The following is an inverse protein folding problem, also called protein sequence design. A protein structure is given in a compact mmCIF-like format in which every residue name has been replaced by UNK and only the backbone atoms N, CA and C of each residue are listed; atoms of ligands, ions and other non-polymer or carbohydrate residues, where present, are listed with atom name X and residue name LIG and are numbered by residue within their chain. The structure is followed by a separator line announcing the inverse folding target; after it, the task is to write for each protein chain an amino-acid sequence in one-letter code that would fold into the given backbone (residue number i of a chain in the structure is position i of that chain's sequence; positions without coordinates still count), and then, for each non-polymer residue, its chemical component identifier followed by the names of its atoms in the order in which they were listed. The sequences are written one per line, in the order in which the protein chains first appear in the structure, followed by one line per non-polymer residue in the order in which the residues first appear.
data_IF_032959279244
#
_entry.id   IF_032959279244
#
_cell.length_a   1.000
_cell.length_b   1.000
_cell.length_c   1.000
_cell.angle_alpha   90.00
_cell.angle_beta   90.00
_cell.angle_gamma   90.00
#
_symmetry.space_group_name_H-M   'P 1'
#
loop_
_entity.id
_entity.type
_entity.pdbx_description
1 polymer ?
#
# COMPACT_ATOMS: atom_id res chain seq x y z
N UNK A 1 -41.73 36.83 15.29
CA UNK A 1 -40.93 37.05 14.66
C UNK A 1 -40.29 35.08 14.65
N UNK A 2 -41.26 34.32 14.26
CA UNK A 2 -40.89 33.27 13.97
C UNK A 2 -39.69 32.56 13.38
N UNK A 3 -38.85 32.39 14.27
CA UNK A 3 -37.18 31.83 12.90
C UNK A 3 -37.40 30.66 12.77
N UNK A 4 -37.68 30.15 11.24
CA UNK A 4 -37.85 29.38 10.46
C UNK A 4 -36.43 28.59 10.56
N UNK A 5 -36.38 27.32 11.23
CA UNK A 5 -35.17 26.51 11.20
C UNK A 5 -35.17 25.90 10.20
N UNK A 6 -34.47 26.23 8.84
CA UNK A 6 -34.29 25.77 7.53
C UNK A 6 -33.42 24.11 8.06
N UNK A 7 -34.75 23.56 8.24
CA UNK A 7 -34.52 22.26 8.53
C UNK A 7 -33.76 21.78 7.17
N UNK A 8 -32.15 20.77 7.07
CA UNK A 8 -32.37 20.40 5.95
C UNK A 8 -32.81 19.36 5.30
N UNK A 9 -33.30 19.10 3.72
CA UNK A 9 -33.60 18.02 3.45
C UNK A 9 -33.50 16.50 3.91
N UNK A 10 -35.09 16.08 4.11
CA UNK A 10 -35.03 14.64 4.71
C UNK A 10 -34.11 13.58 3.66
N UNK A 11 -33.54 13.75 1.97
CA UNK A 11 -32.62 13.31 1.62
C UNK A 11 -31.14 13.27 2.42
N UNK A 12 -30.65 14.38 2.57
CA UNK A 12 -29.38 15.29 3.22
C UNK A 12 -29.42 14.56 4.64
N UNK A 13 -30.23 14.24 5.49
CA UNK A 13 -30.01 13.70 6.33
C UNK A 13 -29.55 12.17 6.55
N UNK A 14 -30.64 11.60 5.45
CA UNK A 14 -30.39 10.22 5.38
C UNK A 14 -29.53 9.53 4.62
N UNK A 15 -28.48 10.57 3.79
CA UNK A 15 -27.47 10.20 2.79
C UNK A 15 -26.20 10.26 4.11
N UNK A 16 -26.02 11.33 5.24
CA UNK A 16 -25.11 11.45 5.76
C UNK A 16 -25.81 10.19 7.23
N UNK A 17 -26.20 10.07 7.44
CA UNK A 17 -26.98 8.84 8.16
C UNK A 17 -25.90 7.30 7.30
N UNK A 18 -26.14 6.85 6.50
CA UNK A 18 -25.82 6.07 5.58
C UNK A 18 -24.60 6.12 5.33
N UNK A 19 -23.42 6.99 5.35
CA UNK A 19 -22.26 7.39 5.26
C UNK A 19 -21.50 7.10 6.38
N UNK A 20 -21.98 7.57 7.46
CA UNK A 20 -21.83 7.10 8.82
C UNK A 20 -21.54 6.16 9.24
N UNK A 21 -22.76 4.81 8.86
CA UNK A 21 -22.79 3.84 9.38
C UNK A 21 -21.54 3.35 8.47
N UNK A 22 -21.57 3.39 6.95
CA UNK A 22 -20.41 2.83 6.58
C UNK A 22 -18.90 3.24 6.86
N UNK A 23 -19.10 4.41 7.66
CA UNK A 23 -17.64 4.54 8.09
C UNK A 23 -17.10 4.08 9.73
N UNK A 24 -18.29 3.96 10.01
CA UNK A 24 -18.47 3.02 11.77
C UNK A 24 -17.71 1.53 11.05
N UNK A 25 -18.90 0.51 10.04
CA UNK A 25 -18.22 -0.27 9.37
C UNK A 25 -16.60 -0.38 8.81
N UNK A 26 -16.05 0.16 8.66
CA UNK A 26 -14.59 0.60 8.17
C UNK A 26 -13.96 0.40 9.31
N UNK A 27 -14.01 1.12 10.93
CA UNK A 27 -13.25 1.25 11.81
C UNK A 27 -12.32 -0.20 11.98
N UNK A 28 -12.64 -1.31 11.65
CA UNK A 28 -12.04 -2.24 11.79
C UNK A 28 -11.04 -2.12 10.71
N UNK A 29 -11.03 -2.08 9.71
CA UNK A 29 -10.25 -1.70 8.24
C UNK A 29 -9.25 -0.74 8.79
N UNK A 30 -9.78 0.11 9.19
CA UNK A 30 -8.91 1.33 9.53
C UNK A 30 -7.44 1.07 10.41
N UNK A 31 -7.90 0.29 11.78
CA UNK A 31 -7.41 -0.12 12.59
C UNK A 31 -6.33 -1.29 12.45
N UNK A 32 -7.09 -1.93 11.53
CA UNK A 32 -5.70 -3.25 11.20
C UNK A 32 -4.83 -2.52 9.96
N UNK A 33 -4.79 -1.78 8.96
CA UNK A 33 -4.46 -1.00 8.08
C UNK A 33 -3.61 -0.49 8.84
N UNK A 34 -3.79 0.27 9.88
CA UNK A 34 -3.05 1.15 10.63
C UNK A 34 -1.62 0.51 11.33
N UNK A 35 -2.16 -0.50 11.75
CA UNK A 35 -1.43 -1.32 12.89
C UNK A 35 -0.49 -1.95 11.97
N UNK A 36 -0.86 -2.46 10.52
CA UNK A 36 0.33 -3.26 9.89
C UNK A 36 1.71 -2.26 9.54
N UNK A 37 0.52 -0.83 9.08
CA UNK A 37 1.88 0.21 8.70
C UNK A 37 2.89 0.53 9.88
N UNK A 38 2.23 0.56 11.16
CA UNK A 38 2.82 1.04 12.44
C UNK A 38 3.45 0.28 13.17
N UNK A 39 3.13 -1.55 13.11
CA UNK A 39 3.82 -2.44 13.19
C UNK A 39 5.06 -2.12 12.18
N UNK A 40 5.34 -2.13 10.54
CA UNK A 40 6.34 -1.91 10.45
C UNK A 40 7.34 -1.01 10.66
N UNK A 41 6.98 0.39 10.65
CA UNK A 41 7.86 0.98 10.77
C UNK A 41 8.60 1.09 12.47
N UNK A 42 7.53 0.77 13.57
CA UNK A 42 8.09 0.66 15.18
C UNK A 42 9.08 -0.24 15.10
N UNK A 43 8.46 -1.60 14.70
CA UNK A 43 9.98 -3.14 14.85
C UNK A 43 11.12 -2.39 14.12
N UNK A 44 11.64 -1.67 13.21
CA UNK A 44 12.41 -1.35 12.65
C UNK A 44 13.25 0.23 13.57
N UNK A 45 12.41 1.08 14.04
CA UNK A 45 12.75 2.39 14.76
C UNK A 45 12.72 2.27 16.34
N UNK A 46 12.05 1.10 16.89
CA UNK A 46 11.99 0.97 18.64
C UNK A 46 12.38 -0.79 18.76
N UNK A 47 12.08 -1.28 18.09
CA UNK A 47 11.81 -2.88 18.65
C UNK A 47 12.81 -3.70 18.22
N UNK A 48 13.71 -3.31 17.01
CA UNK A 48 14.99 -3.91 16.54
C UNK A 48 15.44 -2.88 15.14
N UNK A 49 16.31 -1.95 15.84
CA UNK A 49 16.96 -1.03 14.92
C UNK A 49 17.83 -1.38 14.51
N UNK A 50 18.61 -2.57 14.44
CA UNK A 50 19.45 -3.30 13.74
C UNK A 50 18.88 -3.89 12.09
N UNK A 51 17.56 -3.84 12.24
CA UNK A 51 16.77 -4.03 10.90
C UNK A 51 17.01 -2.64 10.04
N UNK A 52 17.33 -2.01 10.41
CA UNK A 52 17.17 -0.38 9.62
C UNK A 52 18.18 -0.35 9.00
N UNK A 53 19.66 -0.77 9.59
CA UNK A 53 20.99 -0.74 9.08
C UNK A 53 21.20 -1.83 7.71
N UNK A 54 21.64 -1.59 6.55
CA UNK A 54 21.49 -1.98 5.55
C UNK A 54 22.93 -3.51 5.25
N UNK A 55 23.89 -2.68 6.36
CA UNK A 55 25.30 -3.64 6.20
C UNK A 55 24.87 -4.65 7.07
N UNK A 56 24.26 -4.99 8.55
CA UNK A 56 23.84 -5.80 9.18
C UNK A 56 22.99 -7.40 8.23
N UNK A 57 23.31 -7.46 6.96
CA UNK A 57 22.80 -8.59 6.12
C UNK A 57 21.13 -8.41 5.92
N UNK A 58 20.69 -7.68 7.01
CA UNK A 58 19.41 -7.83 6.73
C UNK A 58 18.35 -7.36 5.81
N UNK A 59 18.67 -5.79 5.72
CA UNK A 59 17.60 -4.92 4.92
C UNK A 59 18.57 -5.20 3.42
N UNK A 60 19.83 -5.00 2.53
CA UNK A 60 20.64 -5.62 1.24
C UNK A 60 19.97 -6.95 0.90
N UNK A 61 20.09 -8.09 1.65
CA UNK A 61 19.27 -9.22 1.25
C UNK A 61 18.11 -8.74 0.95
N UNK A 62 17.15 -8.61 1.80
CA UNK A 62 16.24 -8.59 1.43
C UNK A 62 15.47 -7.62 0.04
N UNK A 63 16.29 -6.95 -0.38
CA UNK A 63 16.33 -5.70 -1.73
C UNK A 63 16.87 -6.68 -2.69
N UNK A 64 18.03 -7.49 -2.68
CA UNK A 64 18.63 -8.77 -3.40
C UNK A 64 17.77 -9.76 -3.63
N UNK A 65 17.23 -10.11 -2.60
CA UNK A 65 15.76 -11.34 -2.75
C UNK A 65 14.97 -11.12 -3.61
N UNK A 66 14.82 -9.79 -3.62
CA UNK A 66 13.30 -9.00 -4.38
C UNK A 66 13.72 -8.58 -5.32
N UNK A 67 15.16 -8.25 -5.99
CA UNK A 67 15.61 -7.69 -7.57
C UNK A 67 14.84 -8.66 -8.80
N UNK A 68 14.53 -9.68 -8.50
CA UNK A 68 13.96 -10.71 -9.88
C UNK A 68 12.70 -10.77 -9.91
N UNK A 69 12.04 -10.68 -8.71
CA UNK A 69 10.50 -10.18 -8.74
C UNK A 69 10.05 -8.63 -9.04
N UNK A 70 10.71 -8.13 -9.11
CA UNK A 70 10.61 -6.73 -9.24
C UNK A 70 10.41 -6.53 -10.49
N UNK A 71 8.92 -5.64 -10.95
CA UNK A 71 8.19 -5.39 -11.85
C UNK A 71 8.42 -3.77 -12.61
N UNK A 72 8.14 -3.01 -13.83
CA UNK A 72 8.44 -2.17 -14.78
C UNK A 72 9.83 -1.58 -14.41
N UNK A 73 10.81 -2.44 -14.30
CA UNK A 73 13.01 -2.20 -14.59
C UNK A 73 12.87 -1.76 -13.28
N UNK A 74 11.90 -2.08 -11.85
CA UNK A 74 12.57 -1.55 -10.55
C UNK A 74 13.73 -2.30 -10.10
N UNK A 75 13.90 -3.37 -10.90
CA UNK A 75 15.10 -4.14 -10.79
C UNK A 75 16.15 -3.29 -10.84
N UNK A 76 16.26 -2.12 -11.73
CA UNK A 76 17.58 -1.54 -12.02
C UNK A 76 17.53 -0.54 -11.00
N UNK A 77 16.68 -0.52 -10.49
CA UNK A 77 16.97 0.80 -8.84
C UNK A 77 17.10 0.18 -7.90
N UNK A 78 16.31 -1.00 -7.50
CA UNK A 78 17.29 -2.19 -6.52
C UNK A 78 18.60 -2.28 -6.67
N UNK A 79 19.35 -2.67 -7.96
CA UNK A 79 20.40 -2.76 -8.34
C UNK A 79 21.14 -1.50 -8.00
N UNK A 80 20.60 -0.15 -8.45
CA UNK A 80 21.63 1.06 -8.25
C UNK A 80 21.78 1.07 -6.21
N UNK A 81 20.51 1.22 -5.68
CA UNK A 81 20.36 1.03 -4.64
C UNK A 81 21.60 -0.06 -3.41
N UNK A 82 22.05 -0.92 -4.23
CA UNK A 82 22.63 -1.80 -3.98
C UNK A 82 23.82 -1.26 -3.90
N UNK A 83 24.61 -0.84 -4.92
CA UNK A 83 25.23 0.00 -5.19
C UNK A 83 25.92 1.28 -4.28
N UNK A 84 24.32 1.72 -3.93
CA UNK A 84 24.50 3.23 -3.24
C UNK A 84 24.01 3.23 -1.58
N UNK A 85 24.87 2.83 -0.91
CA UNK A 85 24.74 2.45 0.81
C UNK A 85 23.72 3.25 1.19
N UNK A 86 24.49 4.62 1.01
CA UNK A 86 24.31 5.65 1.56
C UNK A 86 22.53 6.23 1.68
N UNK A 87 22.30 6.02 0.21
CA UNK A 87 20.85 5.99 -0.26
C UNK A 87 19.92 5.04 -0.14
N UNK A 88 20.27 3.87 -0.47
CA UNK A 88 19.61 3.00 0.21
C UNK A 88 18.98 3.31 1.58
N UNK A 89 19.98 3.15 2.38
CA UNK A 89 20.06 3.98 4.35
C UNK A 89 18.72 4.42 4.27
N UNK A 90 19.07 6.07 3.39
CA UNK A 90 18.53 6.97 3.50
C UNK A 90 16.79 6.67 2.94
N UNK A 91 16.78 5.95 1.95
CA UNK A 91 15.43 5.55 1.69
C UNK A 91 14.65 4.41 2.51
N UNK A 92 15.44 3.70 2.90
CA UNK A 92 14.70 2.87 4.34
C UNK A 92 14.34 3.84 5.62
N UNK A 93 14.95 4.60 5.69
CA UNK A 93 14.57 5.31 6.85
C UNK A 93 13.43 6.24 6.38
N UNK A 94 13.72 6.97 5.39
CA UNK A 94 11.89 7.63 4.60
C UNK A 94 11.06 6.28 4.74
N UNK A 95 11.29 5.52 4.24
CA UNK A 95 9.90 4.67 3.56
C UNK A 95 9.15 4.03 5.63
N UNK A 96 10.14 4.08 6.39
CA UNK A 96 9.48 3.11 6.82
C UNK A 96 9.14 4.63 8.50
N UNK A 97 9.62 5.59 8.33
CA UNK A 97 9.18 6.90 8.86
C UNK A 97 7.68 7.20 8.35
N UNK A 98 7.38 7.24 7.16
CA UNK A 98 6.46 7.63 6.35
C UNK A 98 5.41 6.13 6.59
N UNK A 99 5.40 4.83 6.83
CA UNK A 99 4.37 3.50 7.55
C UNK A 99 4.36 3.66 8.54
N UNK A 100 5.60 4.22 9.62
CA UNK A 100 5.46 4.76 10.93
C UNK A 100 4.07 5.60 11.53
N UNK A 101 4.51 6.94 10.47
CA UNK A 101 3.44 7.97 10.99
C UNK A 101 2.14 7.86 10.17
N UNK A 102 1.96 7.69 8.91
CA UNK A 102 0.95 7.08 8.57
C UNK A 102 -0.11 5.62 9.43
N UNK A 103 0.40 5.32 9.38
CA UNK A 103 0.26 3.98 10.66
C UNK A 103 -0.64 4.57 11.63
N UNK A 104 -0.12 5.57 12.32
CA UNK A 104 -0.63 5.95 14.02
C UNK A 104 -1.45 7.30 12.86
N UNK A 105 -1.38 7.54 11.90
CA UNK A 105 -2.41 8.69 11.43
C UNK A 105 -3.71 7.64 11.21
N UNK A 106 -3.79 6.54 10.70
CA UNK A 106 -4.95 5.67 10.68
C UNK A 106 -5.63 5.18 11.93
N UNK A 107 -4.81 4.81 13.04
CA UNK A 107 -5.12 4.58 14.12
C UNK A 107 -6.05 5.79 15.04
N UNK A 108 -5.28 6.81 14.55
CA UNK A 108 -6.16 7.69 15.66
C UNK A 108 -6.89 8.35 14.45
N UNK A 109 -7.26 8.01 13.32
CA UNK A 109 -8.16 8.90 12.29
C UNK A 109 -7.69 9.86 12.36
N UNK A 110 -6.51 11.02 12.34
CA UNK A 110 -5.88 11.54 12.17
C UNK A 110 -5.52 12.13 10.55
N UNK A 111 -6.20 13.02 9.46
CA UNK A 111 -5.92 12.76 8.60
C UNK A 111 -6.24 11.42 7.84
N UNK A 112 -7.11 11.73 7.88
CA UNK A 112 -7.22 9.56 7.29
C UNK A 112 -7.26 9.59 6.11
N UNK A 113 -7.63 9.97 5.11
CA UNK A 113 -7.88 10.13 3.35
C UNK A 113 -6.01 10.21 3.44
N UNK A 114 -5.58 11.52 3.75
CA UNK A 114 -4.01 11.50 3.83
C UNK A 114 -3.12 10.10 3.82
N UNK A 115 -3.29 9.50 5.18
CA UNK A 115 -2.91 8.53 5.54
C UNK A 115 -3.29 7.78 4.51
N UNK A 116 -4.55 7.03 4.26
CA UNK A 116 -4.56 5.88 3.03
C UNK A 116 -4.16 6.22 1.49
N UNK A 117 -4.20 7.36 1.33
CA UNK A 117 -2.93 7.98 0.10
C UNK A 117 -1.72 7.60 0.37
N UNK A 118 -1.23 7.79 1.32
CA UNK A 118 0.31 7.26 1.73
C UNK A 118 0.77 5.90 1.89
N UNK A 119 -0.54 5.33 2.31
CA UNK A 119 -0.30 3.47 2.69
C UNK A 119 -1.04 3.34 1.45
N UNK A 120 -1.51 3.48 0.47
CA UNK A 120 -2.20 3.55 -0.73
C UNK A 120 -0.37 3.48 -1.55
N UNK A 121 -0.11 4.16 -1.73
CA UNK A 121 0.96 4.87 -2.11
C UNK A 121 2.62 4.20 -2.03
N UNK A 122 2.79 3.62 -0.73
CA UNK A 122 3.55 2.31 0.22
C UNK A 122 2.80 0.85 -0.09
N UNK A 123 1.66 0.77 -0.58
CA UNK A 123 1.06 -1.09 -1.13
C UNK A 123 1.74 -0.87 -2.82
N UNK A 124 1.35 0.27 -3.27
CA UNK A 124 1.63 0.36 -4.72
C UNK A 124 3.44 -0.40 -4.95
N UNK A 125 3.65 0.84 -4.22
CA UNK A 125 5.58 0.25 -4.74
C UNK A 125 6.21 -0.80 -4.16
N UNK A 126 5.30 -1.60 -2.54
CA UNK A 126 5.60 -2.66 -2.15
C UNK A 126 5.45 -3.82 -3.14
N UNK A 127 4.02 -3.92 -3.66
CA UNK A 127 3.82 -4.45 -5.15
C UNK A 127 4.74 -4.78 -6.15
N UNK A 128 4.76 -3.37 -6.67
CA UNK A 128 6.19 -3.20 -7.92
C UNK A 128 7.54 -3.68 -7.49
N UNK A 129 7.89 -3.51 -6.16
CA UNK A 129 9.18 -4.20 -5.56
C UNK A 129 9.17 -5.39 -5.26
N UNK A 130 8.41 -5.88 -4.53
CA UNK A 130 8.58 -7.12 -3.51
C UNK A 130 7.30 -7.99 -4.14
N UNK A 131 7.34 -8.12 -5.29
CA UNK A 131 6.19 -8.49 -6.04
C UNK A 131 6.69 -10.34 -6.36
N UNK A 132 7.77 -10.64 -5.61
CA UNK A 132 7.54 -11.64 -5.51
C UNK A 132 9.60 -11.94 -4.98
N UNK A 133 9.42 -12.99 -3.74
CA UNK A 133 10.54 -13.05 -2.98
C UNK A 133 10.80 -14.75 -2.12
N UNK A 134 10.55 -15.50 -3.36
CA UNK A 134 11.41 -17.06 -2.74
C UNK A 134 10.20 -18.17 -3.27
N UNK A 135 10.68 -19.12 -3.11
CA UNK A 135 9.75 -20.40 -3.05
C UNK A 135 8.42 -20.58 -1.97
N UNK A 136 8.17 -19.62 -1.46
CA UNK A 136 6.95 -19.69 -0.43
C UNK A 136 6.54 -18.38 -0.54
N UNK A 137 5.46 -18.91 -1.43
CA UNK A 137 4.38 -18.14 -1.54
C UNK A 137 4.50 -16.58 -2.14
N UNK A 138 3.26 -15.59 -2.38
CA UNK A 138 3.29 -14.29 -2.86
C UNK A 138 2.96 -13.48 -1.83
N UNK A 139 3.63 -13.74 -0.42
CA UNK A 139 3.10 -13.12 0.91
C UNK A 139 3.62 -11.94 1.23
N UNK A 140 4.66 -11.05 0.75
CA UNK A 140 4.53 -9.70 0.54
C UNK A 140 3.43 -9.03 -0.55
N UNK A 141 3.29 -9.86 -1.47
CA UNK A 141 2.46 -9.14 -2.56
C UNK A 141 0.87 -8.96 -1.93
N UNK A 142 0.45 -10.37 -1.58
CA UNK A 142 -0.79 -10.48 -1.28
C UNK A 142 -1.45 -9.77 -0.09
N UNK A 143 -0.39 -9.47 1.02
CA UNK A 143 -0.71 -8.72 1.63
C UNK A 143 -0.59 -6.63 1.28
N UNK A 144 0.73 -6.57 0.41
CA UNK A 144 0.73 -5.33 -0.24
C UNK A 144 -0.71 -5.12 -1.45
N UNK A 145 -1.37 -5.61 -1.86
CA UNK A 145 -2.85 -5.80 -2.60
C UNK A 145 -3.80 -6.01 -1.80
N UNK A 146 -4.06 -6.95 -0.61
CA UNK A 146 -4.87 -6.34 0.82
C UNK A 146 -4.70 -5.01 0.97
N UNK A 147 -3.79 -4.24 1.34
CA UNK A 147 -3.77 -3.11 1.95
C UNK A 147 -3.96 -1.94 0.81
N UNK A 148 -3.66 -2.51 -0.79
CA UNK A 148 -3.98 -1.39 -1.59
C UNK A 148 -5.57 -1.44 -1.68
N UNK A 149 -6.77 -2.44 -1.62
CA UNK A 149 -8.16 -1.98 -1.61
C UNK A 149 -8.28 -1.45 -0.48
N UNK A 150 -8.39 -2.05 0.64
CA UNK A 150 -8.02 -1.27 1.98
C UNK A 150 -8.14 -0.02 2.03
N UNK A 151 -6.58 0.29 1.58
CA UNK A 151 -6.14 2.12 1.51
C UNK A 151 -7.31 2.59 0.30
N UNK A 152 -7.49 1.86 -1.03
CA UNK A 152 -8.45 2.76 -1.78
C UNK A 152 -9.86 3.15 -1.15
N UNK A 153 -10.65 1.84 -0.19
CA UNK A 153 -11.77 1.97 0.34
C UNK A 153 -11.77 3.34 1.60
N UNK A 154 -10.74 3.23 2.07
CA UNK A 154 -10.41 4.30 3.92
C UNK A 154 -10.30 5.65 2.98
N UNK A 155 -9.26 5.94 1.77
CA UNK A 155 -9.58 7.12 1.19
C UNK A 155 -10.91 7.36 0.54
N UNK A 156 -11.75 6.64 -0.06
CA UNK A 156 -13.01 7.00 -0.67
C UNK A 156 -13.93 7.16 0.57
N UNK A 157 -14.18 6.62 1.80
CA UNK A 157 -15.55 6.46 3.00
C UNK A 157 -14.53 7.62 3.93
N UNK A 158 -13.31 7.16 4.21
CA UNK A 158 -13.01 8.64 5.34
C UNK A 158 -12.73 7.54 6.66
N UNK A 159 -12.76 8.25 7.16
CA UNK A 159 -12.15 8.40 8.89
C UNK A 159 -13.48 8.39 10.27
N UNK A 160 -14.89 8.96 9.76
CA UNK A 160 -16.04 9.00 10.08
C UNK A 160 -16.34 9.05 11.38
N UNK A 161 -17.17 9.20 12.69
CA UNK A 161 -17.14 9.42 13.43
C UNK A 161 -15.93 9.31 14.88
N UNK A 162 -15.32 8.09 15.09
CA UNK A 162 -14.57 7.71 15.88
C UNK A 162 -13.05 8.18 15.30
N UNK A 163 -13.00 9.61 15.05
CA UNK A 163 -11.86 9.92 15.01
C UNK A 163 -10.99 10.60 15.28
N UNK A 164 -9.64 11.18 15.38
CA UNK A 164 -9.50 12.35 15.79
C UNK A 164 -9.75 14.00 14.83
N UNK A 165 -9.85 13.35 13.38
CA UNK A 165 -10.10 14.06 12.45
C UNK A 165 -12.08 15.12 13.23
N UNK A 166 -12.72 13.82 13.41
CA UNK A 166 -14.16 14.32 13.86
C UNK A 166 -13.88 15.50 14.79
N UNK A 167 -13.02 14.70 16.07
CA UNK A 167 -12.71 15.74 17.21
C UNK A 167 -12.44 16.95 16.65
N UNK A 168 -11.62 17.02 15.75
CA UNK A 168 -11.32 18.57 15.50
C UNK A 168 -12.26 19.70 14.88
N UNK A 169 -13.25 18.52 13.86
CA UNK A 169 -14.19 19.29 13.68
C UNK A 169 -15.45 19.71 14.38
N UNK A 170 -15.41 19.01 15.74
CA UNK A 170 -16.72 19.33 16.87
C UNK A 170 -15.82 20.68 17.66
N UNK A 171 -14.34 20.65 17.63
CA UNK A 171 -13.84 21.60 18.45
C UNK A 171 -13.18 22.80 17.49
N UNK A 172 -13.11 23.00 16.65
CA UNK A 172 -13.15 23.71 15.43
C UNK A 172 -14.09 23.82 14.36
N UNK A 173 -15.22 24.26 13.91
CA UNK A 173 -16.13 23.91 13.16
C UNK A 173 -15.80 25.03 12.02
N UNK A 174 -14.55 25.58 11.76
CA UNK A 174 -14.06 26.42 10.75
C UNK A 174 -13.58 25.39 9.58
N UNK A 175 -12.65 24.33 10.30
CA UNK A 175 -12.19 23.33 9.48
C UNK A 175 -13.42 22.93 8.66
N UNK A 176 -14.60 23.12 8.71
CA UNK A 176 -14.98 22.16 7.54
C UNK A 176 -15.31 23.35 6.59
N UNK A 177 -14.87 24.37 5.98
CA UNK A 177 -15.02 25.20 5.31
C UNK A 177 -13.47 25.20 4.39
N UNK A 178 -12.25 24.53 5.00
CA UNK A 178 -11.36 24.51 4.78
C UNK A 178 -11.20 23.19 3.73
N UNK A 179 -11.16 23.78 2.49
CA UNK A 179 -10.75 22.67 1.63
C UNK A 179 -9.70 21.45 1.17
N UNK A 180 -8.62 22.14 2.26
CA UNK A 180 -7.71 21.07 2.30
C UNK A 180 -8.19 19.57 3.50
N UNK A 181 -8.67 19.90 4.31
CA UNK A 181 -9.44 19.67 5.42
C UNK A 181 -10.51 18.73 4.76
N UNK A 182 -11.48 19.16 4.07
CA UNK A 182 -12.32 18.15 3.62
C UNK A 182 -11.82 17.18 2.51
N UNK A 183 -10.40 17.27 1.54
CA UNK A 183 -9.72 16.47 0.87
C UNK A 183 -9.30 15.40 1.72
N UNK A 184 -8.55 15.55 2.75
CA UNK A 184 -7.52 14.98 3.14
C UNK A 184 -7.77 14.66 4.94
N UNK A 185 -8.99 14.94 5.62
CA UNK A 185 -9.29 14.44 6.41
C UNK A 185 -10.63 13.41 6.44
N UNK A 186 -11.33 12.67 7.36
CA UNK A 186 -12.08 11.65 7.41
C UNK A 186 -13.65 11.59 7.77
N UNK A 187 -14.06 12.87 8.14
CA UNK A 187 -14.63 13.12 9.00
C UNK A 187 -16.17 13.50 8.14
N UNK A 188 -15.47 13.96 7.01
CA UNK A 188 -17.48 14.30 6.33
C UNK A 188 -17.44 13.71 4.77
N UNK A 189 -18.09 13.20 4.46
CA UNK A 189 -18.31 12.66 3.09
C UNK A 189 -17.12 13.64 1.87
N UNK A 190 -16.82 12.79 0.60
CA UNK A 190 -15.78 13.26 -0.11
C UNK A 190 -16.50 14.84 -0.89
N UNK A 191 -15.91 15.80 -0.81
CA UNK A 191 -16.74 17.10 -1.64
C UNK A 191 -17.03 16.89 -3.11
N UNK A 192 -17.39 16.01 -3.36
CA UNK A 192 -18.21 15.45 -4.68
C UNK A 192 -19.73 15.31 -4.74
N UNK A 193 -19.97 15.17 -6.15
CA UNK A 193 -21.09 15.34 -6.40
C UNK A 193 -21.20 13.13 -6.55
N UNK A 194 -22.38 12.97 -6.35
CA UNK A 194 -22.80 11.65 -6.46
C UNK A 194 -22.40 10.97 -7.89
N UNK A 195 -22.67 11.79 -9.04
CA UNK A 195 -21.73 11.62 -10.23
C UNK A 195 -20.24 11.41 -10.30
N UNK A 196 -19.56 12.36 -9.59
CA UNK A 196 -18.05 12.57 -9.79
C UNK A 196 -17.96 11.27 -8.45
N UNK A 197 -18.45 11.31 -7.48
CA UNK A 197 -17.99 10.12 -6.50
C UNK A 197 -18.05 9.02 -7.03
N UNK A 198 -19.13 8.53 -7.72
CA UNK A 198 -19.15 6.99 -8.62
C UNK A 198 -18.03 6.51 -9.45
N UNK A 199 -18.13 7.88 -10.50
CA UNK A 199 -16.65 7.58 -11.37
C UNK A 199 -15.38 7.61 -10.87
N UNK A 200 -15.59 8.48 -9.65
CA UNK A 200 -13.99 8.14 -8.95
C UNK A 200 -13.85 6.70 -8.52
N UNK A 201 -14.93 5.86 -7.76
CA UNK A 201 -14.89 5.25 -6.95
C UNK A 201 -14.65 3.70 -8.02
N UNK A 202 -15.70 3.86 -9.17
CA UNK A 202 -15.46 2.88 -10.33
C UNK A 202 -13.93 2.93 -11.31
N UNK A 203 -13.38 4.37 -11.25
CA UNK A 203 -12.39 4.77 -11.99
C UNK A 203 -10.47 3.56 -10.41
N UNK A 204 -11.21 3.91 -9.80
CA UNK A 204 -9.96 3.40 -8.66
C UNK A 204 -10.25 1.98 -8.53
N UNK A 205 -11.40 1.40 -8.44
CA UNK A 205 -11.90 -0.11 -8.32
C UNK A 205 -11.51 -1.04 -9.33
N UNK A 206 -11.51 -0.04 -10.42
CA UNK A 206 -10.82 -0.88 -12.27
C UNK A 206 -9.17 -0.65 -11.99
N UNK A 207 -8.65 0.50 -11.65
CA UNK A 207 -7.41 0.33 -11.04
C UNK A 207 -6.90 -0.38 -10.71
N UNK A 208 -7.60 -1.15 -9.17
CA UNK A 208 -7.03 -2.08 -8.55
C UNK A 208 -7.45 -3.81 -9.11
N UNK A 209 -8.21 -3.82 -9.77
CA UNK A 209 -8.63 -5.02 -10.50
C UNK A 209 -7.49 -4.56 -11.43
N UNK A 210 -7.33 -4.27 -12.60
CA UNK A 210 -6.09 -4.29 -13.67
C UNK A 210 -5.12 -4.25 -12.80
N UNK A 211 -4.34 -3.77 -11.95
CA UNK A 211 -3.14 -3.63 -11.15
C UNK A 211 -3.06 -5.15 -10.37
N UNK A 212 -4.11 -5.35 -10.09
CA UNK A 212 -3.85 -6.65 -8.85
C UNK A 212 -3.88 -8.03 -10.22
N UNK A 213 -4.86 -7.85 -10.90
CA UNK A 213 -5.00 -9.26 -11.83
C UNK A 213 -3.83 -9.30 -12.49
N UNK A 214 -3.49 -7.96 -13.31
CA UNK A 214 -2.13 -8.24 -14.34
C UNK A 214 -0.86 -8.59 -13.81
N UNK A 215 -0.90 -8.14 -12.17
CA UNK A 215 0.86 -8.44 -11.86
C UNK A 215 0.57 -9.46 -10.89
N UNK A 216 -0.75 -9.93 -10.64
CA UNK A 216 -0.82 -11.46 -10.41
C UNK A 216 -0.61 -12.47 -11.40
N UNK A 217 -1.33 -12.53 -12.74
CA UNK A 217 -0.78 -13.32 -14.29
C UNK A 217 0.52 -12.85 -14.35
N UNK A 218 1.24 -11.81 -14.00
CA UNK A 218 2.64 -12.28 -14.02
C UNK A 218 3.32 -12.60 -13.63
N UNK A 219 3.25 -13.05 -12.01
CA UNK A 219 4.20 -13.72 -11.17
C UNK A 219 3.75 -15.44 -11.12
N UNK A 220 2.10 -15.70 -11.58
CA UNK A 220 1.82 -16.76 -11.65
C UNK A 220 1.09 -17.60 -12.60
N UNK A 221 0.35 -16.82 -13.61
CA UNK A 221 -0.03 -17.21 -14.50
C UNK A 221 -1.70 -17.64 -14.11
N UNK A 222 -2.27 -18.50 -14.60
CA UNK A 222 -3.54 -18.83 -13.98
C UNK A 222 -4.90 -18.13 -14.62
N UNK A 223 -4.63 -16.35 -14.79
CA UNK A 223 -5.61 -15.76 -15.93
C UNK A 223 -5.55 -15.24 -16.91
N UNK A 224 -4.54 -14.47 -17.65
CA UNK A 224 -4.15 -14.75 -18.51
C UNK A 224 -3.43 -15.77 -19.98
N UNK A 225 -2.40 -16.32 -18.64
CA UNK A 225 -1.51 -17.29 -19.34
C UNK A 225 -1.78 -18.64 -18.85
N UNK A 226 -1.35 -19.90 -18.94
CA UNK A 226 -1.39 -20.81 -18.43
C UNK A 226 -0.32 -20.98 -17.10
N UNK A 227 -1.09 -21.73 -16.36
CA UNK A 227 -0.34 -21.63 -14.73
C UNK A 227 1.60 -21.88 -14.97
N UNK A 228 2.29 -21.00 -14.48
CA UNK A 228 3.56 -21.34 -14.74
C UNK A 228 4.37 -20.97 -13.66
N UNK A 229 5.28 -21.94 -13.45
CA UNK A 229 6.29 -21.05 -11.88
C UNK A 229 6.60 -20.13 -11.94
N UNK A 230 7.58 -19.57 -10.81
CA UNK A 230 7.53 -17.97 -10.70
C UNK A 230 8.87 -17.50 -12.01
N UNK A 231 8.42 -16.43 -12.46
CA UNK A 231 9.57 -16.08 -13.44
C UNK A 231 10.59 -15.58 -13.43
N UNK A 232 11.09 -15.98 -12.36
CA UNK A 232 12.81 -16.10 -11.77
C UNK A 232 12.79 -17.25 -10.83
N UNK A 233 11.84 -18.44 -10.92
CA UNK A 233 12.82 -20.07 -11.24
C UNK A 233 13.79 -20.18 -11.54
N UNK A 234 14.55 -20.92 -11.08
CA UNK A 234 15.76 -21.48 -11.57
C UNK A 234 15.92 -22.02 -12.89
N UNK A 235 14.81 -21.11 -13.62
CA UNK A 235 15.05 -21.68 -15.24
C UNK A 235 15.45 -19.87 -15.76
N UNK A 236 15.01 -19.21 -15.57
CA UNK A 236 15.91 -17.92 -16.00
C UNK A 236 17.32 -18.15 -15.90
N UNK A 237 18.36 -18.10 -16.40
CA UNK A 237 19.49 -18.59 -16.40
C UNK A 237 20.39 -17.25 -17.39
N UNK A 238 21.02 -16.71 -17.04
CA UNK A 238 21.60 -15.51 -17.61
C UNK A 238 22.46 -16.26 -17.96
N UNK A 239 23.05 -17.27 -17.10
CA UNK A 239 24.40 -18.08 -18.02
C UNK A 239 23.65 -19.69 -18.72
N UNK A 240 23.91 -20.07 -19.24
CA UNK A 240 23.71 -21.58 -19.98
C UNK A 240 24.40 -22.33 -20.65
N UNK A 241 24.88 -23.33 -19.58
CA UNK A 241 26.10 -24.19 -20.12
C UNK A 241 25.40 -24.76 -21.19
N UNK A 242 26.05 -24.52 -22.33
CA UNK A 242 25.51 -25.86 -23.76
C UNK A 242 26.83 -26.45 -23.86
N UNK A 243 26.93 -27.28 -24.50
CA UNK A 243 27.57 -28.53 -24.93
C UNK A 243 28.67 -29.06 -23.98
N UNK A 244 28.16 -29.36 -22.39
CA UNK A 244 28.93 -29.80 -21.35
C UNK A 244 29.22 -31.89 -21.44
N UNK A 245 30.31 -31.99 -22.49
CA UNK A 245 31.34 -33.03 -22.02
C UNK A 245 31.78 -33.24 -20.70
N UNK A 246 31.17 -34.57 -20.81
CA UNK A 246 32.08 -35.19 -19.51
C UNK A 246 32.73 -36.22 -19.74
N UNK A 247 34.12 -36.24 -19.89
CA UNK A 247 35.31 -36.98 -20.17
C UNK A 247 35.04 -38.03 -19.12
N UNK A 248 35.97 -39.26 -19.63
CA UNK A 248 35.95 -40.71 -18.77
C UNK A 248 36.81 -40.11 -17.63
N UNK A 249 37.74 -39.33 -17.51
CA UNK A 249 38.22 -38.99 -16.23
C UNK A 249 37.48 -38.13 -15.52
N UNK A 250 36.42 -37.60 -15.33
CA UNK A 250 35.89 -37.02 -14.43
C UNK A 250 35.83 -35.57 -15.20
N UNK A 251 36.80 -35.75 -15.78
CA UNK A 251 36.76 -34.12 -15.91
C UNK A 251 35.38 -33.24 -17.05
N UNK A 252 35.14 -32.28 -16.67
CA UNK A 252 33.93 -31.08 -17.41
C UNK A 252 34.76 -30.14 -18.24
N UNK A 253 33.96 -30.59 -19.78
CA UNK A 253 34.67 -29.43 -20.64
C UNK A 253 33.32 -28.84 -21.20
N UNK A 254 33.29 -26.96 -21.49
CA UNK A 254 32.42 -26.48 -21.84
C UNK A 254 32.72 -25.65 -23.00
#
# INVERSE_FOLDING_TARGET
MATTMQGGSPQTTESKHLWRVMAIGMLAVRFVQGWIYWGGGSRRFIYGPQKINPAGHWMAYKFQTAMPGAILGTSHLISFLLHHFVLLYAGVIIFSAVELVSGLMLISGFLTRLAALLTLGLSFTLMLLFGWQGATCIDEWTMAAANFGMGITLFLVGGGAYSIDNWLLKTKPALENKGWFRWLGGSEPLPLSDAAFKKLALTLFWIAVIFIVVTYSYYRGSVITPFHGDPTGVKVHHVQMRDLRIAPDGSVTV
#
